data_IF_207686081538
#
_entry.id   IF_207686081538
#
_cell.length_a   1.000
_cell.length_b   1.000
_cell.length_c   1.000
_cell.angle_alpha   90.00
_cell.angle_beta   90.00
_cell.angle_gamma   90.00
#
_symmetry.space_group_name_H-M   'P 1'
#
loop_
_entity.id
_entity.type
_entity.pdbx_description
1 polymer ?
#
# COMPACT_ATOMS: atom_id res chain seq x y z
N UNK A 1 82.43 46.25 -52.71
CA UNK A 1 81.43 47.08 -52.19
C UNK A 1 80.26 46.25 -52.54
N UNK A 2 79.25 46.36 -51.66
CA UNK A 2 77.71 45.88 -51.65
C UNK A 2 77.28 44.46 -51.44
N UNK A 3 76.76 44.77 -50.40
CA UNK A 3 76.10 43.42 -49.86
C UNK A 3 74.54 43.28 -50.44
N UNK A 4 74.46 42.27 -50.36
CA UNK A 4 73.17 41.28 -50.80
C UNK A 4 72.79 40.15 -49.90
N UNK A 5 71.74 40.64 -48.84
CA UNK A 5 71.14 39.93 -47.98
C UNK A 5 70.30 38.86 -48.64
N UNK A 6 70.30 37.76 -48.02
CA UNK A 6 69.48 36.80 -47.91
C UNK A 6 68.20 36.08 -47.25
N UNK A 7 67.19 36.53 -47.56
CA UNK A 7 65.76 36.59 -46.58
C UNK A 7 65.50 35.19 -46.95
N UNK A 8 65.59 33.96 -46.08
CA UNK A 8 65.06 32.90 -45.89
C UNK A 8 63.58 33.04 -45.43
N UNK A 9 62.40 32.66 -46.14
CA UNK A 9 60.92 32.46 -46.27
C UNK A 9 60.64 31.35 -45.37
N UNK A 10 59.82 31.60 -43.92
CA UNK A 10 59.33 30.59 -43.52
C UNK A 10 58.47 29.68 -43.76
N UNK A 11 57.89 28.81 -44.00
CA UNK A 11 56.88 28.34 -44.57
C UNK A 11 55.98 28.14 -43.49
N UNK A 12 54.76 29.27 -43.17
CA UNK A 12 53.55 28.88 -42.41
C UNK A 12 52.67 27.70 -42.47
N UNK A 13 52.47 26.59 -41.57
CA UNK A 13 52.01 25.74 -41.47
C UNK A 13 50.44 26.16 -41.65
N UNK A 14 49.88 26.20 -43.10
CA UNK A 14 48.02 26.58 -42.85
C UNK A 14 47.42 25.71 -41.70
N UNK A 15 47.38 26.37 -40.66
CA UNK A 15 46.09 25.31 -39.94
C UNK A 15 44.12 25.41 -40.37
N UNK A 16 43.97 24.11 -41.09
CA UNK A 16 42.77 23.66 -41.65
C UNK A 16 41.87 24.08 -40.44
N UNK A 17 40.72 25.01 -40.08
CA UNK A 17 39.40 25.25 -39.50
C UNK A 17 39.01 24.30 -39.65
N UNK A 18 38.45 23.45 -40.74
CA UNK A 18 37.76 22.56 -40.82
C UNK A 18 38.07 21.03 -39.97
N UNK A 19 39.28 20.79 -39.77
CA UNK A 19 39.62 19.92 -38.48
C UNK A 19 39.90 20.11 -37.89
N UNK A 20 40.21 21.14 -37.04
CA UNK A 20 39.22 21.83 -36.14
C UNK A 20 38.21 21.73 -35.00
N UNK A 21 37.14 21.88 -36.42
CA UNK A 21 35.83 21.63 -36.02
C UNK A 21 35.43 20.41 -36.07
N UNK A 22 35.97 19.52 -37.00
CA UNK A 22 35.62 18.03 -37.04
C UNK A 22 35.89 17.63 -35.66
N UNK A 23 37.88 17.93 -34.78
CA UNK A 23 37.76 16.95 -33.64
C UNK A 23 36.93 17.82 -32.37
N UNK A 24 36.36 18.73 -32.77
CA UNK A 24 35.80 19.79 -30.96
C UNK A 24 34.29 18.31 -31.65
N UNK A 25 33.97 18.94 -32.87
CA UNK A 25 32.79 17.55 -33.09
C UNK A 25 32.46 16.45 -32.09
N UNK A 26 34.10 15.60 -32.36
CA UNK A 26 34.03 14.44 -32.49
C UNK A 26 34.06 14.18 -30.45
N UNK A 27 34.96 15.58 -30.23
CA UNK A 27 34.94 15.10 -28.68
C UNK A 27 33.49 15.81 -27.86
N UNK A 28 32.96 16.57 -29.17
CA UNK A 28 31.65 16.30 -27.77
C UNK A 28 31.14 14.96 -27.85
N UNK A 29 30.78 14.47 -29.25
CA UNK A 29 30.08 12.81 -29.08
C UNK A 29 30.74 12.40 -28.48
N UNK A 30 31.98 12.13 -27.94
CA UNK A 30 32.53 11.29 -26.89
C UNK A 30 32.36 11.40 -25.87
N UNK A 31 32.44 13.02 -24.96
CA UNK A 31 31.61 13.37 -24.01
C UNK A 31 30.25 12.76 -23.61
N UNK A 32 29.58 13.24 -24.83
CA UNK A 32 28.23 12.59 -24.41
C UNK A 32 27.76 11.54 -24.46
N UNK A 33 28.54 10.79 -25.21
CA UNK A 33 28.23 9.22 -25.01
C UNK A 33 29.18 8.72 -23.66
N UNK A 34 30.13 9.14 -23.31
CA UNK A 34 30.71 8.60 -22.13
C UNK A 34 29.13 9.08 -20.79
N UNK A 35 29.02 10.34 -20.76
CA UNK A 35 27.78 10.60 -19.64
C UNK A 35 26.53 9.84 -20.08
N UNK A 36 26.18 9.29 -21.28
CA UNK A 36 25.08 8.75 -21.77
C UNK A 36 25.06 7.09 -20.75
N UNK A 37 26.51 6.76 -20.89
CA UNK A 37 26.94 4.99 -20.45
C UNK A 37 27.20 5.08 -19.38
N UNK A 38 27.68 6.08 -18.68
CA UNK A 38 27.44 6.41 -17.12
C UNK A 38 26.43 6.44 -16.29
N UNK A 39 25.15 7.39 -17.02
CA UNK A 39 23.92 6.88 -16.33
C UNK A 39 23.18 5.90 -16.45
N UNK A 40 23.57 4.96 -17.38
CA UNK A 40 22.81 3.58 -17.65
C UNK A 40 23.32 2.80 -16.98
N UNK A 41 24.63 2.67 -15.86
CA UNK A 41 24.96 1.72 -14.66
C UNK A 41 25.00 2.28 -13.66
N UNK A 42 24.32 3.39 -13.14
CA UNK A 42 24.24 3.56 -11.74
C UNK A 42 22.94 2.60 -11.05
N UNK A 43 23.29 1.41 -10.94
CA UNK A 43 22.79 0.44 -10.14
C UNK A 43 22.23 1.47 -9.10
N UNK A 44 21.03 1.69 -9.11
CA UNK A 44 20.19 2.84 -7.72
C UNK A 44 20.55 1.87 -6.25
N UNK A 45 21.03 2.55 -5.44
CA UNK A 45 21.58 1.69 -3.99
C UNK A 45 19.73 1.46 -3.75
N UNK A 46 20.08 0.21 -3.17
CA UNK A 46 18.69 -0.26 -2.84
C UNK A 46 18.30 0.77 -1.95
N UNK A 47 16.74 0.68 -1.77
CA UNK A 47 15.93 1.58 -0.82
C UNK A 47 16.04 0.69 0.69
N UNK A 48 16.62 1.81 1.36
CA UNK A 48 16.97 1.17 2.77
C UNK A 48 15.47 1.54 3.91
N UNK A 49 14.97 0.12 4.08
CA UNK A 49 13.71 -0.21 4.95
C UNK A 49 13.63 -0.01 6.47
N UNK A 50 13.12 0.37 7.66
CA UNK A 50 13.08 -0.49 8.77
C UNK A 50 11.90 -0.92 9.07
N UNK A 51 11.38 -1.86 10.01
CA UNK A 51 10.67 -2.28 10.59
C UNK A 51 10.26 -1.79 12.10
N UNK A 52 9.36 -1.30 12.01
CA UNK A 52 8.14 -1.38 13.55
C UNK A 52 7.27 -2.16 13.83
N UNK A 53 7.37 -2.69 14.98
CA UNK A 53 6.61 -3.78 15.82
C UNK A 53 6.78 -5.12 14.75
N UNK A 54 7.09 -6.13 15.75
CA UNK A 54 7.31 -7.91 15.27
C UNK A 54 5.75 -8.73 15.17
N UNK A 55 4.50 -7.56 16.09
CA UNK A 55 3.42 -8.41 16.93
C UNK A 55 2.20 -8.85 15.46
N UNK A 56 2.66 -7.80 14.55
CA UNK A 56 1.54 -8.00 13.50
C UNK A 56 1.82 -9.12 11.93
N UNK A 57 1.28 -9.90 12.24
CA UNK A 57 1.49 -11.40 11.95
C UNK A 57 2.16 -11.30 10.19
N UNK A 58 1.23 -10.28 9.76
CA UNK A 58 1.64 -9.98 8.45
C UNK A 58 3.34 -9.58 8.02
N UNK A 59 3.91 -9.19 9.10
CA UNK A 59 5.51 -9.00 9.16
C UNK A 59 6.01 -10.45 8.39
N UNK A 60 5.96 -11.70 9.20
CA UNK A 60 6.53 -13.00 8.46
C UNK A 60 6.29 -13.13 6.66
N UNK A 61 4.97 -12.68 5.96
CA UNK A 61 5.03 -12.10 5.13
C UNK A 61 5.93 -11.62 3.96
N UNK A 62 6.40 -10.58 4.70
CA UNK A 62 7.51 -9.13 4.21
C UNK A 62 8.54 -10.49 4.43
N UNK A 63 8.96 -10.62 5.42
CA UNK A 63 10.63 -10.81 5.91
C UNK A 63 10.87 -12.29 4.92
N UNK A 64 9.53 -13.30 4.79
CA UNK A 64 9.74 -14.68 3.66
C UNK A 64 9.85 -13.65 2.09
N UNK A 65 9.15 -12.42 1.50
CA UNK A 65 9.54 -12.01 0.17
C UNK A 65 10.90 -11.16 0.10
N UNK A 66 10.92 -10.82 1.03
CA UNK A 66 12.50 -9.39 0.94
C UNK A 66 13.42 -10.33 0.33
N UNK A 67 14.11 -12.09 0.27
CA UNK A 67 14.90 -12.07 -0.26
C UNK A 67 15.15 -12.06 -1.41
N UNK A 68 14.10 -11.88 -2.48
CA UNK A 68 13.31 -11.44 -3.86
C UNK A 68 13.91 -10.17 -3.91
N UNK A 69 13.48 -9.21 -2.98
CA UNK A 69 13.78 -8.23 -3.40
C UNK A 69 15.43 -7.59 -3.03
N UNK A 70 15.96 -7.44 -4.44
CA UNK A 70 17.64 -7.07 -4.30
C UNK A 70 17.76 -5.90 -4.42
N UNK A 71 16.42 -4.98 -4.95
CA UNK A 71 16.82 -3.56 -4.71
C UNK A 71 16.13 -2.52 -3.18
N UNK A 72 15.68 -3.80 -2.37
CA UNK A 72 15.57 -3.08 -1.21
C UNK A 72 16.13 -3.73 0.28
N UNK A 73 17.01 -2.83 0.91
CA UNK A 73 17.97 -3.40 2.45
C UNK A 73 17.24 -3.34 3.33
N UNK A 74 16.73 -3.99 4.27
CA UNK A 74 16.51 -4.46 5.82
C UNK A 74 17.23 -4.06 6.55
N UNK A 75 17.26 -2.73 7.08
CA UNK A 75 18.40 -1.84 8.04
C UNK A 75 18.66 -1.98 9.52
N UNK A 76 17.03 -1.96 9.99
CA UNK A 76 16.84 -2.41 11.66
C UNK A 76 15.69 -2.50 11.50
N UNK A 77 15.03 -3.06 12.78
CA UNK A 77 14.12 -3.70 13.42
C UNK A 77 13.65 -3.07 14.92
N UNK A 78 12.65 -2.34 14.97
CA UNK A 78 12.53 -1.78 16.45
C UNK A 78 11.26 -2.52 16.92
N UNK A 79 11.44 -3.06 18.25
CA UNK A 79 10.39 -4.02 18.95
C UNK A 79 10.66 -3.77 20.60
N UNK A 80 9.62 -3.54 21.62
CA UNK A 80 10.18 -3.36 22.84
C UNK A 80 10.30 -4.88 23.38
N UNK A 81 9.51 -6.15 22.69
CA UNK A 81 9.99 -7.35 23.17
C UNK A 81 11.37 -8.46 22.47
N UNK A 82 12.46 -8.35 23.37
CA UNK A 82 13.45 -9.47 22.81
C UNK A 82 12.44 -10.87 22.71
N UNK A 83 12.16 -11.34 23.09
CA UNK A 83 11.33 -12.98 22.71
C UNK A 83 11.10 -12.74 21.08
N UNK A 84 10.43 -11.46 21.12
CA UNK A 84 10.02 -11.53 19.58
C UNK A 84 11.39 -11.44 18.40
N UNK A 85 12.76 -10.82 19.20
CA UNK A 85 13.67 -10.73 18.39
C UNK A 85 14.29 -11.98 18.02
N UNK A 86 14.54 -12.91 19.37
CA UNK A 86 15.19 -14.15 19.63
C UNK A 86 13.84 -15.26 18.14
N UNK A 87 13.06 -14.71 18.31
CA UNK A 87 11.95 -15.78 17.65
C UNK A 87 11.85 -15.24 15.86
N UNK A 88 11.99 -14.11 15.67
CA UNK A 88 12.02 -13.69 13.93
C UNK A 88 13.47 -13.77 13.42
N UNK A 89 15.09 -13.42 14.60
CA UNK A 89 15.95 -13.53 13.91
C UNK A 89 16.44 -15.31 13.77
N UNK A 90 15.63 -16.03 14.63
CA UNK A 90 16.03 -17.65 14.51
C UNK A 90 15.02 -18.19 13.15
N UNK A 91 14.29 -17.66 13.05
CA UNK A 91 12.88 -17.90 11.94
C UNK A 91 13.62 -17.29 10.43
N UNK A 92 14.24 -16.32 10.50
CA UNK A 92 14.37 -15.75 9.08
C UNK A 92 15.95 -15.43 9.32
N UNK A 93 17.08 -16.08 9.68
CA UNK A 93 18.32 -16.28 10.00
C UNK A 93 18.67 -14.39 10.22
N UNK A 94 17.47 -13.34 11.53
CA UNK A 94 18.70 -11.90 11.25
C UNK A 94 19.47 -11.91 12.57
N UNK A 95 20.31 -10.91 11.64
CA UNK A 95 21.63 -10.59 13.16
C UNK A 95 21.16 -10.09 13.83
N UNK A 96 21.46 -10.19 15.18
CA UNK A 96 21.51 -9.77 16.18
C UNK A 96 21.51 -7.70 16.60
N UNK A 97 22.39 -7.65 15.52
CA UNK A 97 22.35 -6.03 15.16
C UNK A 97 21.64 -4.81 14.61
N UNK A 98 20.47 -6.00 13.95
CA UNK A 98 19.14 -5.26 12.82
C UNK A 98 18.07 -4.91 14.37
N UNK A 99 18.11 -5.30 15.50
CA UNK A 99 17.11 -5.25 16.50
C UNK A 99 17.31 -4.16 17.28
N UNK A 100 16.41 -3.24 17.84
CA UNK A 100 16.51 -2.13 18.54
C UNK A 100 15.07 -1.83 19.48
N UNK A 101 15.52 -1.73 20.66
CA UNK A 101 14.12 -1.17 21.94
C UNK A 101 13.34 -0.05 21.38
N UNK A 102 13.92 0.76 20.72
CA UNK A 102 13.30 1.99 20.17
C UNK A 102 13.48 2.38 19.22
N UNK A 103 12.15 3.17 18.25
CA UNK A 103 12.07 3.17 16.77
C UNK A 103 13.26 4.67 17.04
N UNK A 104 13.10 5.25 17.87
CA UNK A 104 14.02 6.52 17.67
C UNK A 104 15.52 6.53 17.54
N UNK A 105 16.02 5.41 18.27
CA UNK A 105 17.47 4.80 18.36
C UNK A 105 17.78 4.00 17.05
N UNK A 106 16.89 3.38 16.54
CA UNK A 106 16.88 2.80 15.05
C UNK A 106 17.15 3.75 14.31
N UNK A 107 16.41 4.55 13.75
CA UNK A 107 16.18 5.71 13.07
C UNK A 107 17.53 6.64 13.11
N UNK A 108 18.16 6.87 14.55
CA UNK A 108 19.33 7.50 14.60
C UNK A 108 20.81 6.84 13.97
N UNK A 109 20.64 5.61 14.21
CA UNK A 109 21.58 4.32 13.66
C UNK A 109 21.61 3.94 12.75
N UNK A 110 20.93 3.52 11.78
CA UNK A 110 20.48 2.76 10.76
C UNK A 110 20.09 4.01 9.79
N UNK A 111 19.72 5.27 9.70
CA UNK A 111 19.46 6.27 8.84
C UNK A 111 18.57 5.38 7.55
N UNK A 112 17.02 5.07 7.81
CA UNK A 112 16.08 4.25 6.70
C UNK A 112 16.12 4.95 6.06
N UNK A 113 15.11 4.87 4.59
CA UNK A 113 14.64 5.90 4.12
C UNK A 113 13.20 5.79 4.11
N UNK A 114 12.72 4.23 4.59
CA UNK A 114 11.42 4.78 4.51
C UNK A 114 11.26 3.62 5.77
N UNK A 115 9.75 3.72 6.64
CA UNK A 115 9.36 2.94 7.96
C UNK A 115 7.83 2.00 7.18
N UNK A 116 8.37 0.76 7.70
CA UNK A 116 7.20 -0.29 7.93
C UNK A 116 7.27 -0.74 9.19
N UNK A 117 5.56 -0.08 9.10
CA UNK A 117 4.69 -0.64 10.54
C UNK A 117 3.73 -1.53 10.66
N UNK A 118 4.20 -2.82 11.65
CA UNK A 118 3.74 -3.73 11.68
C UNK A 118 3.25 -3.93 13.41
N UNK A 119 2.93 -2.73 13.87
CA UNK A 119 2.26 -2.95 15.70
C UNK A 119 0.96 -3.44 15.75
N UNK A 120 0.51 -3.65 16.35
CA UNK A 120 -1.00 -3.63 16.93
C UNK A 120 -1.70 -1.92 16.34
N UNK A 121 -2.66 -2.06 15.77
CA UNK A 121 -3.47 -0.96 15.13
C UNK A 121 -3.45 0.15 15.61
N UNK A 122 -3.44 -0.02 16.85
CA UNK A 122 -3.60 1.09 17.72
C UNK A 122 -2.81 1.89 17.85
N UNK A 123 -1.54 1.63 17.79
CA UNK A 123 0.29 2.00 17.50
C UNK A 123 0.35 2.75 16.46
N UNK A 124 -0.16 2.47 15.14
CA UNK A 124 0.09 2.63 13.81
C UNK A 124 0.06 4.39 14.12
N UNK A 125 -0.73 5.14 14.82
CA UNK A 125 -0.77 6.39 14.44
C UNK A 125 0.94 7.32 15.10
N UNK A 126 1.11 6.96 16.72
CA UNK A 126 2.00 6.88 17.49
C UNK A 126 3.64 6.44 16.94
N UNK A 127 3.55 5.52 15.81
CA UNK A 127 4.72 5.21 15.34
C UNK A 127 4.56 5.96 14.23
N UNK A 128 3.57 6.62 13.42
CA UNK A 128 3.47 6.81 11.97
C UNK A 128 4.03 8.89 12.70
N UNK A 129 3.79 9.34 14.18
CA UNK A 129 3.81 10.50 14.85
C UNK A 129 5.68 10.67 15.21
N UNK A 130 6.15 9.39 14.68
CA UNK A 130 7.60 9.43 15.33
C UNK A 130 8.33 9.44 13.56
N UNK A 131 8.02 8.64 13.07
CA UNK A 131 8.29 8.84 11.88
C UNK A 131 8.42 10.13 11.08
N UNK A 132 7.15 11.01 10.98
CA UNK A 132 7.45 12.31 10.65
C UNK A 132 8.30 13.44 11.29
N UNK A 133 8.60 13.09 12.47
CA UNK A 133 9.58 14.03 13.43
C UNK A 133 11.03 13.64 12.44
N UNK A 134 11.31 13.01 11.98
CA UNK A 134 12.72 12.32 11.15
C UNK A 134 12.18 12.54 9.53
N UNK A 135 10.96 12.92 9.68
CA UNK A 135 10.95 13.16 7.24
C UNK A 135 10.75 11.83 6.90
N UNK A 136 10.45 11.10 8.02
CA UNK A 136 10.62 9.42 7.18
C UNK A 136 8.89 9.05 6.59
N UNK A 137 9.02 8.60 5.45
CA UNK A 137 7.51 8.00 4.75
C UNK A 137 7.41 6.71 5.47
N UNK A 138 5.87 6.62 5.21
CA UNK A 138 5.53 5.14 6.09
C UNK A 138 4.77 4.35 5.43
N UNK A 139 5.02 3.02 5.56
CA UNK A 139 3.65 1.62 5.27
C UNK A 139 3.30 1.43 6.00
N UNK A 140 2.16 1.39 6.48
CA UNK A 140 1.21 1.19 7.73
C UNK A 140 0.51 -0.59 7.34
N UNK A 141 0.47 -1.34 8.06
CA UNK A 141 -0.59 -2.01 8.15
C UNK A 141 -2.06 -2.05 7.99
N UNK A 142 -2.89 -2.64 7.21
CA UNK A 142 -4.33 -2.35 7.23
C UNK A 142 -4.95 -2.64 8.80
N UNK A 143 -5.48 -1.79 9.11
CA UNK A 143 -6.37 -0.45 8.46
C UNK A 143 -5.50 0.58 8.91
N UNK A 144 -5.77 1.33 8.67
CA UNK A 144 -4.89 2.44 8.89
C UNK A 144 -4.69 3.02 10.15
N UNK A 145 -6.09 2.91 10.91
CA UNK A 145 -5.89 2.91 12.73
C UNK A 145 -6.80 2.54 13.31
N UNK A 146 -7.44 2.71 14.59
CA UNK A 146 -8.64 2.50 15.46
C UNK A 146 -9.83 3.09 15.14
N UNK A 147 -9.30 4.42 15.14
CA UNK A 147 -10.96 5.61 15.10
C UNK A 147 -10.73 6.67 13.53
N UNK A 148 -11.66 7.47 13.70
CA UNK A 148 -11.39 8.50 11.79
C UNK A 148 -10.95 9.70 13.21
N UNK A 149 -10.76 10.03 14.06
CA UNK A 149 -10.06 11.05 15.10
C UNK A 149 -8.13 10.57 14.58
N UNK A 150 -8.10 9.33 15.14
CA UNK A 150 -6.37 9.48 14.50
C UNK A 150 -5.95 8.79 13.36
N UNK A 151 -6.86 9.00 12.50
CA UNK A 151 -6.97 8.83 10.80
C UNK A 151 -6.73 10.41 10.63
N UNK A 152 -7.15 11.42 11.01
CA UNK A 152 -7.76 12.63 10.81
C UNK A 152 -5.83 13.39 11.51
N UNK A 153 -5.62 12.77 12.74
CA UNK A 153 -4.19 13.07 12.91
C UNK A 153 -3.24 13.00 12.56
N UNK A 154 -3.02 11.40 11.97
CA UNK A 154 -2.38 10.66 10.94
C UNK A 154 -2.02 11.97 9.44
N UNK A 155 -3.18 12.35 9.01
CA UNK A 155 -3.10 12.64 8.15
C UNK A 155 -2.80 14.51 8.19
N UNK A 156 -2.81 14.81 9.15
CA UNK A 156 -2.44 16.53 9.81
C UNK A 156 -0.84 16.44 9.54
N UNK A 157 -0.30 15.72 10.66
CA UNK A 157 0.95 15.02 10.87
C UNK A 157 1.50 14.43 9.58
N UNK A 158 1.07 14.23 8.55
CA UNK A 158 1.75 14.11 7.45
C UNK A 158 1.89 15.36 6.55
N UNK A 159 1.08 15.71 6.37
CA UNK A 159 0.93 17.21 5.48
C UNK A 159 1.60 17.63 6.42
N UNK A 160 1.86 17.97 7.53
CA UNK A 160 2.83 18.89 8.35
C UNK A 160 4.01 18.67 8.14
N UNK A 161 4.54 17.98 8.23
CA UNK A 161 5.58 16.91 7.96
C UNK A 161 6.24 16.70 6.15
N UNK A 162 5.65 16.67 5.48
CA UNK A 162 5.31 16.51 4.09
C UNK A 162 6.13 15.16 4.07
N UNK A 163 5.77 13.96 4.50
CA UNK A 163 5.87 12.68 4.40
C UNK A 163 4.58 11.92 3.61
N UNK A 164 5.12 11.17 2.95
CA UNK A 164 4.18 10.10 2.48
C UNK A 164 3.53 9.07 3.56
N UNK A 165 2.37 8.75 3.62
CA UNK A 165 1.91 7.91 4.44
C UNK A 165 0.46 6.77 3.61
N UNK A 166 1.43 5.59 3.55
CA UNK A 166 0.68 4.35 2.52
C UNK A 166 -0.11 3.24 3.49
N UNK A 167 -1.09 2.89 3.01
CA UNK A 167 -1.53 1.50 3.81
C UNK A 167 -1.61 0.55 3.25
N UNK A 168 -1.01 -0.88 3.47
CA UNK A 168 -1.07 -1.74 3.11
C UNK A 168 -1.61 -2.93 2.89
N UNK A 169 -3.03 -3.01 1.70
CA UNK A 169 -3.90 -4.37 1.80
C UNK A 169 -3.52 -5.09 0.83
N UNK A 170 -3.45 -6.24 1.23
CA UNK A 170 -3.34 -7.71 0.21
C UNK A 170 -3.49 -7.59 -0.80
N UNK A 171 -5.06 -7.21 -0.71
CA UNK A 171 -6.06 -7.00 -2.11
C UNK A 171 -5.86 -5.89 -3.05
N UNK A 172 -4.95 -4.94 -2.91
CA UNK A 172 -4.18 -3.93 -3.74
C UNK A 172 -3.63 -4.49 -4.79
N UNK A 173 -2.99 -5.85 -4.22
CA UNK A 173 -2.18 -6.08 -5.21
C UNK A 173 -2.58 -7.74 -6.20
N UNK A 174 -4.08 -7.53 -6.02
CA UNK A 174 -4.93 -8.50 -6.51
C UNK A 174 -4.93 -7.89 -8.40
N UNK A 175 -4.48 -8.52 -8.94
CA UNK A 175 -4.72 -8.12 -10.71
C UNK A 175 -6.78 -8.26 -11.01
N UNK A 176 -7.19 -9.31 -10.34
CA UNK A 176 -8.41 -9.36 -10.42
C UNK A 176 -9.24 -8.02 -10.23
N UNK A 177 -9.04 -7.65 -8.84
CA UNK A 177 -9.62 -5.87 -8.48
C UNK A 177 -9.33 -5.14 -9.36
N UNK A 178 -8.33 -4.87 -10.12
CA UNK A 178 -7.32 -3.86 -11.16
C UNK A 178 -8.34 -4.53 -12.54
N UNK A 179 -8.39 -5.62 -12.81
CA UNK A 179 -9.05 -5.55 -13.87
C UNK A 179 -10.82 -5.21 -13.88
N UNK A 180 -11.11 -5.93 -12.83
CA UNK A 180 -12.46 -5.61 -12.44
C UNK A 180 -13.06 -3.99 -12.61
N UNK A 181 -11.57 -3.07 -12.00
CA UNK A 181 -11.73 -1.70 -11.94
C UNK A 181 -11.71 -0.87 -13.00
N UNK A 182 -10.64 -1.65 -13.78
CA UNK A 182 -10.67 -1.34 -15.42
C UNK A 182 -11.99 -1.23 -16.32
N UNK A 183 -13.06 -2.69 -16.03
CA UNK A 183 -13.93 -2.46 -16.59
C UNK A 183 -15.01 -1.57 -16.40
N UNK A 184 -14.99 -1.04 -14.78
CA UNK A 184 -15.45 0.42 -14.38
C UNK A 184 -15.34 1.29 -14.92
N UNK A 185 -13.33 1.93 -15.04
CA UNK A 185 -13.29 3.14 -15.49
C UNK A 185 -13.42 3.10 -16.87
N UNK A 186 -13.33 1.94 -18.15
CA UNK A 186 -13.44 1.99 -19.52
C UNK A 186 -15.22 1.94 -19.84
N UNK A 187 -16.27 2.27 -18.73
CA UNK A 187 -17.34 1.96 -19.10
C UNK A 187 -18.13 1.02 -19.24
N UNK A 188 -17.02 -0.46 -19.26
CA UNK A 188 -17.88 -1.73 -20.05
C UNK A 188 -19.31 -1.92 -19.46
N UNK A 189 -19.24 -1.61 -17.63
CA UNK A 189 -20.70 -1.87 -16.86
C UNK A 189 -21.23 -0.97 -17.09
N UNK A 190 -21.09 0.07 -17.55
CA UNK A 190 -22.18 1.18 -17.40
C UNK A 190 -21.91 1.52 -15.86
N UNK A 191 -22.98 2.77 -15.63
CA UNK A 191 -23.10 3.53 -14.12
C UNK A 191 -22.58 2.08 -13.06
N UNK A 192 -22.08 2.22 -11.95
CA UNK A 192 -22.27 0.98 -10.83
C UNK A 192 -23.52 0.82 -9.86
N UNK A 193 -24.23 0.15 -9.75
CA UNK A 193 -25.35 0.29 -8.81
C UNK A 193 -25.20 -0.31 -8.04
N UNK A 194 -24.51 -1.60 -7.84
CA UNK A 194 -24.25 -2.53 -6.61
C UNK A 194 -22.50 -2.76 -6.59
N UNK A 195 -21.98 -2.98 -5.48
CA UNK A 195 -20.79 -3.75 -4.92
C UNK A 195 -21.05 -4.58 -3.94
N UNK A 196 -20.97 -5.90 -3.89
CA UNK A 196 -20.69 -6.89 -3.14
C UNK A 196 -19.31 -7.39 -3.17
N UNK A 197 -18.59 -7.10 -1.64
CA UNK A 197 -17.44 -8.00 -1.19
C UNK A 197 -17.80 -8.88 0.10
N UNK A 198 -16.51 -9.66 -0.10
CA UNK A 198 -16.42 -10.49 0.88
C UNK A 198 -15.28 -11.17 1.02
N UNK A 199 -14.87 -10.83 2.39
CA UNK A 199 -13.51 -10.93 2.93
C UNK A 199 -13.50 -11.62 4.46
N UNK A 200 -13.10 -12.94 4.64
CA UNK A 200 -13.11 -13.80 5.35
C UNK A 200 -12.01 -14.89 5.32
N UNK A 201 -12.43 -15.10 6.51
CA UNK A 201 -11.66 -17.32 6.33
C UNK A 201 -12.58 -17.59 7.87
N UNK A 202 -12.36 -18.73 8.57
CA UNK A 202 -12.35 -20.04 9.59
C UNK A 202 -11.93 -18.63 10.62
N UNK A 203 -11.55 -17.73 11.09
CA UNK A 203 -10.92 -17.14 12.60
C UNK A 203 -9.53 -17.05 12.77
N UNK A 204 -8.87 -16.20 13.31
CA UNK A 204 -8.15 -15.74 13.65
C UNK A 204 -6.66 -17.19 14.63
N UNK A 205 -7.64 -17.74 15.17
CA UNK A 205 -7.18 -18.93 16.13
C UNK A 205 -7.28 -19.82 15.37
N UNK A 206 -8.49 -20.17 14.64
CA UNK A 206 -8.45 -21.38 14.09
C UNK A 206 -7.39 -22.11 12.86
N UNK A 207 -7.23 -20.44 12.03
CA UNK A 207 -6.03 -20.62 11.39
C UNK A 207 -4.41 -20.40 12.02
N UNK A 208 -4.33 -20.26 12.98
CA UNK A 208 -3.63 -20.30 14.33
C UNK A 208 -2.54 -19.49 13.88
N UNK A 209 -3.15 -17.94 13.54
CA UNK A 209 -1.90 -16.97 13.68
C UNK A 209 -1.16 -16.75 15.04
N UNK A 210 0.16 -16.54 14.65
CA UNK A 210 0.57 -16.73 16.58
C UNK A 210 0.17 -15.89 18.23
N UNK A 211 0.22 -16.30 18.54
CA UNK A 211 -0.10 -15.80 19.86
C UNK A 211 -0.16 -13.98 20.05
N UNK A 212 1.02 -13.59 19.92
CA UNK A 212 1.03 -12.07 19.56
C UNK A 212 0.29 -11.28 18.92
N UNK A 213 0.12 -11.85 17.77
CA UNK A 213 -0.78 -11.08 17.11
C UNK A 213 -2.18 -11.36 17.22
N UNK A 214 -2.80 -12.52 17.66
CA UNK A 214 -3.82 -12.78 18.36
C UNK A 214 -4.47 -12.24 19.51
N UNK A 215 -3.51 -11.85 20.61
CA UNK A 215 -3.38 -11.34 21.73
C UNK A 215 -4.59 -9.87 21.26
N UNK A 216 -3.88 -8.98 20.28
CA UNK A 216 -4.57 -7.66 20.02
C UNK A 216 -5.53 -7.34 19.00
N UNK A 217 -5.35 -8.45 17.89
CA UNK A 217 -6.24 -8.50 17.14
C UNK A 217 -7.94 -8.57 17.94
N UNK A 218 -7.56 -9.86 19.19
CA UNK A 218 -9.06 -9.76 19.39
C UNK A 218 -9.33 -9.13 20.75
N UNK A 219 -8.73 -7.38 20.95
CA UNK A 219 -8.61 -6.61 21.96
C UNK A 219 -9.26 -5.30 21.23
N UNK A 220 -10.63 -5.27 21.59
CA UNK A 220 -11.01 -4.05 20.95
C UNK A 220 -10.67 -2.39 20.92
N UNK A 221 -9.57 -2.57 22.38
CA UNK A 221 -9.34 -1.10 22.54
C UNK A 221 -7.99 -1.33 21.45
N UNK A 222 -7.30 -2.04 21.02
CA UNK A 222 -6.03 -2.76 19.87
C UNK A 222 -6.30 -2.68 18.55
N UNK A 223 -7.45 -3.36 18.11
CA UNK A 223 -7.83 -3.62 16.40
C UNK A 223 -9.04 -2.57 16.44
N UNK A 224 -9.95 -1.61 17.11
CA UNK A 224 -10.71 -1.25 16.79
C UNK A 224 -12.22 -1.70 17.14
N UNK A 225 -12.45 -3.43 16.48
CA UNK A 225 -13.41 -4.28 16.56
C UNK A 225 -12.75 -5.63 16.59
N UNK A 226 -13.81 -6.65 15.91
CA UNK A 226 -13.47 -8.09 15.93
C UNK A 226 -13.28 -8.08 14.06
N UNK A 227 -13.57 -9.21 13.52
CA UNK A 227 -14.05 -9.28 11.92
C UNK A 227 -14.42 -7.70 11.58
N UNK A 228 -15.28 -6.77 11.66
CA UNK A 228 -15.65 -5.95 11.35
C UNK A 228 -14.24 -5.07 10.57
N UNK A 229 -13.56 -4.78 11.74
CA UNK A 229 -12.28 -4.27 10.97
C UNK A 229 -11.34 -5.04 10.43
N UNK A 230 -11.10 -5.88 11.20
CA UNK A 230 -9.92 -6.59 10.32
C UNK A 230 -10.26 -7.31 8.78
N UNK A 231 -11.84 -7.59 8.59
CA UNK A 231 -12.35 -7.76 7.17
C UNK A 231 -12.69 -6.57 6.80
N UNK A 232 -13.62 -5.95 7.34
CA UNK A 232 -14.56 -4.95 6.88
C UNK A 232 -14.07 -3.86 6.21
N UNK A 233 -12.77 -3.22 6.86
CA UNK A 233 -11.64 -2.26 6.07
C UNK A 233 -11.20 -2.90 4.77
N UNK A 234 -11.31 -4.05 3.68
CA UNK A 234 -11.02 -4.18 2.51
C UNK A 234 -12.02 -4.04 1.79
N UNK A 235 -13.36 -4.23 2.27
CA UNK A 235 -14.63 -4.24 0.96
C UNK A 235 -14.79 -2.64 1.17
N UNK A 236 -14.56 -1.54 2.44
CA UNK A 236 -14.65 -0.57 2.41
C UNK A 236 -13.33 0.26 1.51
N UNK A 237 -12.52 -0.08 1.25
CA UNK A 237 -11.66 0.42 1.25
C UNK A 237 -11.69 0.11 -0.68
N UNK A 238 -11.57 -1.31 -1.01
CA UNK A 238 -12.50 -1.46 -2.43
C UNK A 238 -13.71 -0.30 -3.10
N UNK A 239 -14.38 -0.15 -2.16
CA UNK A 239 -15.89 0.66 -2.31
C UNK A 239 -15.38 2.20 -2.23
N UNK A 240 -14.37 2.09 -1.47
CA UNK A 240 -14.01 3.94 -1.80
C UNK A 240 -13.25 4.35 -3.33
N UNK A 241 -12.40 2.95 -3.24
CA UNK A 241 -11.33 3.17 -4.61
C UNK A 241 -12.58 3.36 -5.96
N UNK A 242 -13.38 2.15 -5.81
CA UNK A 242 -14.13 2.35 -6.95
C UNK A 242 -15.19 3.46 -6.80
N UNK A 243 -15.07 4.05 -6.16
CA UNK A 243 -16.44 5.87 -6.36
C UNK A 243 -15.51 6.59 -5.86
N UNK A 244 -14.58 6.52 -6.39
CA UNK A 244 -13.47 7.32 -6.16
C UNK A 244 -13.35 8.76 -5.37
N UNK A 245 -13.54 8.30 -4.28
CA UNK A 245 -13.34 9.09 -3.17
C UNK A 245 -15.06 9.32 -2.55
N UNK A 246 -16.08 9.23 -3.16
CA UNK A 246 -16.94 9.80 -2.64
C UNK A 246 -17.06 9.06 -1.12
N UNK A 247 -17.54 10.10 -0.40
CA UNK A 247 -18.14 9.50 0.75
C UNK A 247 -19.44 9.01 1.17
N UNK A 248 -20.19 7.41 1.37
CA UNK A 248 -21.63 7.11 1.32
C UNK A 248 -22.52 8.02 2.34
N UNK A 249 -23.60 8.12 1.59
CA UNK A 249 -24.57 9.18 2.18
C UNK A 249 -24.98 8.73 4.18
N UNK A 250 -24.60 7.06 3.65
CA UNK A 250 -25.55 6.07 4.91
C UNK A 250 -24.48 4.85 5.27
N UNK A 251 -24.39 4.63 6.64
CA UNK A 251 -23.59 3.72 6.80
C UNK A 251 -24.71 2.76 7.76
N UNK A 252 -24.93 1.33 7.73
CA UNK A 252 -26.10 0.75 8.57
C UNK A 252 -25.19 -0.64 8.59
N UNK A 253 -24.63 -1.01 9.64
CA UNK A 253 -23.85 -2.46 10.35
C UNK A 253 -24.77 -3.31 11.15
N UNK A 254 -24.68 -4.70 11.19
CA UNK A 254 -24.93 -5.81 12.29
C UNK A 254 -23.40 -6.43 12.36
N UNK A 255 -23.42 -6.85 13.64
CA UNK A 255 -22.21 -7.71 13.99
C UNK A 255 -22.80 -9.18 14.56
N UNK A 256 -22.14 -10.11 14.16
CA UNK A 256 -22.89 -11.52 15.15
C UNK A 256 -21.51 -11.68 16.31
N UNK A 257 -22.01 -12.25 17.61
CA UNK A 257 -20.99 -13.32 17.80
C UNK A 257 -21.30 -14.40 18.29
N UNK A 258 -20.63 -14.96 17.11
CA UNK A 258 -20.84 -16.55 16.79
C UNK A 258 -20.20 -18.12 17.69
N UNK A 259 -18.93 -17.12 17.88
CA UNK A 259 -17.97 -17.68 19.11
C UNK A 259 -17.54 -17.33 20.28
N UNK A 260 -18.48 -16.82 21.14
CA UNK A 260 -18.00 -16.21 22.08
C UNK A 260 -17.16 -16.66 22.68
N UNK A 261 -16.98 -17.98 23.23
CA UNK A 261 -16.21 -19.01 23.99
C UNK A 261 -14.43 -18.17 23.05
N UNK A 262 -14.67 -18.18 22.16
CA UNK A 262 -13.01 -18.31 21.31
C UNK A 262 -12.71 -16.57 21.34
N UNK A 263 -13.51 -15.76 21.43
CA UNK A 263 -13.64 -14.01 21.11
C UNK A 263 -14.50 -13.62 21.75
N UNK A 264 -14.43 -13.88 23.03
CA UNK A 264 -15.25 -12.95 23.86
C UNK A 264 -15.37 -11.66 23.72
N UNK A 265 -14.65 -10.51 23.41
CA UNK A 265 -14.45 -9.46 23.65
C UNK A 265 -14.91 -8.51 22.50
N UNK A 266 -15.03 -9.26 20.62
CA UNK A 266 -15.29 -8.93 19.94
C UNK A 266 -16.05 -9.47 18.72
N UNK A 267 -16.64 -9.03 18.06
CA UNK A 267 -17.38 -9.32 17.00
C UNK A 267 -16.64 -10.55 16.10
N UNK A 268 -17.22 -12.04 15.37
CA UNK A 268 -16.54 -12.58 14.54
C UNK A 268 -16.98 -12.54 13.56
N UNK A 269 -18.38 -12.11 13.11
CA UNK A 269 -19.11 -11.99 11.59
C UNK A 269 -19.72 -10.38 11.71
N UNK A 270 -19.47 -9.34 10.47
CA UNK A 270 -20.12 -8.52 10.03
C UNK A 270 -20.94 -8.19 8.60
N UNK A 271 -21.62 -7.19 8.75
CA UNK A 271 -22.17 -6.99 7.86
C UNK A 271 -22.24 -5.40 7.41
N UNK A 272 -21.73 -5.03 6.51
CA UNK A 272 -21.85 -3.25 6.25
C UNK A 272 -22.49 -2.97 5.01
N UNK A 273 -23.82 -1.98 5.37
CA UNK A 273 -24.53 -1.62 4.27
C UNK A 273 -23.90 -0.18 3.99
N UNK A 274 -23.41 0.17 2.59
CA UNK A 274 -23.08 2.06 2.18
C UNK A 274 -24.43 1.88 1.21
N UNK A 275 -25.12 2.91 1.50
CA UNK A 275 -25.19 3.48 0.88
C UNK A 275 -25.66 5.47 -0.32
N UNK A 276 -25.22 5.47 -1.12
CA UNK A 276 -24.33 6.81 -2.06
C UNK A 276 -25.77 6.88 -2.94
N UNK A 277 -25.68 7.80 -3.82
CA UNK A 277 -26.67 8.79 -4.50
C UNK A 277 -27.52 7.91 -5.23
N UNK A 278 -26.49 6.89 -5.88
CA UNK A 278 -27.31 5.75 -7.06
C UNK A 278 -26.46 4.60 -7.09
N UNK A 279 -25.46 4.46 -5.89
CA UNK A 279 -25.17 2.98 -5.58
C UNK A 279 -25.28 2.32 -4.30
N UNK A 280 -25.19 1.03 -4.09
CA UNK A 280 -25.33 0.56 -2.92
C UNK A 280 -24.12 -0.62 -2.73
N UNK A 281 -23.11 -0.51 -1.57
CA UNK A 281 -22.56 -1.86 -1.16
C UNK A 281 -22.97 -2.03 -0.29
N UNK A 282 -22.54 -3.79 -0.14
CA UNK A 282 -22.47 -5.20 1.27
C UNK A 282 -21.79 -5.22 1.60
N UNK A 283 -20.89 -5.01 2.16
CA UNK A 283 -19.74 -5.81 2.49
C UNK A 283 -19.70 -7.16 3.63
N UNK A 284 -19.47 -8.00 3.31
CA UNK A 284 -19.15 -9.03 4.55
C UNK A 284 -17.90 -9.74 5.31
N UNK A 285 -18.25 -9.35 6.18
CA UNK A 285 -16.49 -9.65 7.07
C UNK A 285 -16.81 -10.69 8.38
N UNK A 286 -15.89 -11.67 8.09
CA UNK A 286 -16.18 -12.79 8.64
C UNK A 286 -15.30 -13.52 9.23
N UNK A 287 -14.91 -14.32 10.44
CA UNK A 287 -14.26 -15.28 11.02
C UNK A 287 -14.73 -16.04 11.10
N UNK A 288 -15.59 -16.30 10.38
CA UNK A 288 -16.87 -17.69 11.00
C UNK A 288 -17.15 -18.69 9.74
N UNK A 289 -16.45 -18.19 8.22
CA UNK A 289 -16.75 -18.90 6.74
C UNK A 289 -15.33 -20.14 7.02
N UNK A 290 -16.14 -21.29 6.30
CA UNK A 290 -14.77 -22.87 6.20
C UNK A 290 -13.79 -22.73 5.34
N UNK A 291 -13.80 -21.65 4.72
CA UNK A 291 -12.32 -21.02 3.30
C UNK A 291 -12.48 -19.93 3.62
N UNK A 292 -11.04 -19.49 3.34
CA UNK A 292 -10.73 -18.09 3.22
C UNK A 292 -11.39 -17.89 1.65
N UNK A 293 -12.04 -16.37 2.33
CA UNK A 293 -12.97 -15.75 0.73
C UNK A 293 -12.86 -14.19 0.61
N UNK A 294 -11.55 -13.87 -0.44
CA UNK A 294 -11.54 -11.92 -0.65
C UNK A 294 -11.62 -11.83 -2.20
N UNK A 295 -12.63 -11.52 -2.12
CA UNK A 295 -13.58 -11.67 -3.20
C UNK A 295 -14.78 -10.08 -3.39
N UNK A 296 -15.00 -9.89 -4.86
CA UNK A 296 -15.83 -8.24 -4.89
C UNK A 296 -16.06 -9.33 -6.24
N UNK A 297 -17.86 -8.28 -6.43
CA UNK A 297 -18.81 -8.52 -7.69
C UNK A 297 -19.31 -7.03 -7.61
N UNK A 298 -19.28 -6.73 -8.88
CA UNK A 298 -19.79 -5.48 -9.49
C UNK A 298 -20.49 -5.56 -10.22
N UNK A 299 -21.80 -4.75 -9.98
CA UNK A 299 -22.65 -4.73 -10.91
C UNK A 299 -22.94 -3.42 -11.62
N UNK A 300 -22.79 -3.15 -12.52
CA UNK A 300 -23.15 -1.65 -13.27
C UNK A 300 -24.25 -1.73 -13.94
N UNK A 301 -24.85 -0.55 -14.88
CA UNK A 301 -26.19 -1.03 -15.00
C UNK A 301 -26.42 -1.57 -16.51
N UNK A 302 -24.99 -2.03 -16.94
CA UNK A 302 -25.07 -2.84 -18.26
C UNK A 302 -24.52 -4.02 -18.50
N UNK A 303 -23.71 -4.45 -17.07
CA UNK A 303 -23.03 -5.69 -17.25
C UNK A 303 -22.01 -5.81 -15.88
N UNK A 304 -21.55 -6.83 -15.29
CA UNK A 304 -21.22 -6.78 -13.94
C UNK A 304 -19.68 -7.49 -14.29
N UNK A 305 -18.25 -7.34 -12.95
CA UNK A 305 -17.59 -8.26 -13.26
C UNK A 305 -17.06 -8.61 -11.52
N UNK A 306 -17.00 -9.89 -11.52
CA UNK A 306 -16.63 -10.79 -10.51
C UNK A 306 -15.91 -11.37 -10.01
N UNK A 307 -15.07 -10.70 -9.11
CA UNK A 307 -13.60 -11.20 -9.15
C UNK A 307 -13.23 -12.65 -8.36
N UNK A 308 -12.53 -13.24 -8.70
CA UNK A 308 -11.99 -15.08 -8.28
C UNK A 308 -10.68 -15.17 -7.81
N UNK A 309 -10.57 -14.90 -6.75
CA UNK A 309 -9.58 -15.16 -6.30
C UNK A 309 -8.84 -13.95 -6.61
N UNK A 310 -7.22 -14.49 -6.87
CA UNK A 310 -6.07 -12.34 -7.05
C UNK A 310 -5.77 -12.36 -8.30
N UNK A 311 -6.41 -13.54 -9.20
CA UNK A 311 -6.16 -13.64 -10.38
C UNK A 311 -7.06 -13.71 -12.00
N UNK A 312 -8.13 -13.90 -11.23
CA UNK A 312 -9.34 -14.80 -12.25
C UNK A 312 -10.46 -13.73 -11.93
N UNK A 313 -11.75 -13.03 -13.24
CA UNK A 313 -12.75 -12.27 -12.89
C UNK A 313 -13.34 -13.16 -13.85
N UNK A 314 -14.68 -13.31 -13.45
CA UNK A 314 -16.08 -13.07 -14.23
C UNK A 314 -16.52 -12.33 -15.02
N UNK A 315 -17.10 -11.76 -16.35
CA UNK A 315 -16.95 -10.77 -16.54
C UNK A 315 -17.91 -11.13 -18.04
N UNK A 316 -19.56 -9.63 -17.19
CA UNK A 316 -20.41 -10.17 -18.94
C UNK A 316 -21.22 -8.49 -19.02
N UNK A 317 -20.82 -8.14 -19.74
CA UNK A 317 -20.95 -7.03 -20.92
C UNK A 317 -22.35 -7.00 -21.38
N UNK A 318 -23.17 -5.60 -21.88
CA UNK A 318 -24.02 -5.68 -22.60
C UNK A 318 -24.73 -6.54 -23.70
N UNK A 319 -23.73 -6.71 -24.48
CA UNK A 319 -24.00 -7.31 -25.97
C UNK A 319 -23.16 -8.91 -25.70
N UNK A 320 -22.65 -9.31 -24.45
CA UNK A 320 -22.06 -10.75 -24.51
C UNK A 320 -23.11 -11.60 -24.52
N UNK A 321 -22.95 -12.93 -25.04
CA UNK A 321 -24.08 -13.57 -25.04
C UNK A 321 -23.99 -14.72 -23.90
N UNK A 322 -23.14 -14.46 -23.42
CA UNK A 322 -22.86 -15.12 -22.38
C UNK A 322 -21.68 -14.71 -21.28
N UNK A 323 -21.43 -14.99 -19.66
CA UNK A 323 -20.70 -14.88 -19.13
C UNK A 323 -18.94 -15.20 -19.09
N UNK A 324 -17.93 -14.61 -18.95
CA UNK A 324 -16.94 -14.77 -19.46
C UNK A 324 -15.72 -15.48 -18.43
N UNK A 325 -15.41 -16.43 -17.81
CA UNK A 325 -14.70 -16.93 -17.28
C UNK A 325 -12.77 -16.40 -17.95
N UNK A 326 -12.21 -15.28 -17.45
CA UNK A 326 -10.86 -14.78 -17.45
C UNK A 326 -9.55 -14.51 -16.80
N UNK A 327 -8.84 -14.83 -16.78
CA UNK A 327 -7.35 -14.73 -16.20
C UNK A 327 -7.21 -13.20 -16.52
N UNK A 328 -7.16 -12.21 -14.91
CA UNK A 328 -6.53 -10.92 -15.47
C UNK A 328 -5.12 -10.74 -15.62
N UNK A 329 -5.15 -9.71 -16.18
CA UNK A 329 -3.32 -9.69 -16.69
C UNK A 329 -2.77 -9.34 -15.13
N UNK A 330 -1.28 -10.07 -15.22
CA UNK A 330 -0.39 -9.79 -13.96
C UNK A 330 -0.22 -8.17 -14.19
N UNK A 331 -0.32 -7.45 -12.72
CA UNK A 331 0.08 -6.22 -12.57
C UNK A 331 1.64 -6.32 -12.69
N UNK A 332 1.43 -4.79 -13.49
CA UNK A 332 2.90 -5.03 -13.94
C UNK A 332 3.77 -4.50 -12.90
N UNK A 333 4.97 -3.88 -12.86
CA UNK A 333 6.26 -3.82 -11.83
C UNK A 333 5.94 -1.92 -12.28
N UNK A 334 5.86 -0.72 -11.55
CA UNK A 334 6.17 -1.19 -10.02
C UNK A 334 4.78 -1.32 -9.19
N UNK A 335 3.80 -1.70 -10.20
CA UNK A 335 2.20 -1.97 -9.39
C UNK A 335 1.86 -3.67 -8.63
N UNK A 336 3.33 -4.45 -8.81
CA UNK A 336 2.73 -5.47 -8.46
C UNK A 336 2.84 -6.15 -7.22
N UNK A 337 3.90 -5.11 -6.25
CA UNK A 337 3.64 -5.64 -4.68
C UNK A 337 4.16 -4.31 -4.29
N UNK A 338 4.21 -4.41 -2.67
CA UNK A 338 4.11 -3.25 -1.57
C UNK A 338 5.32 -2.61 -2.06
N UNK A 339 6.54 -2.87 -1.64
CA UNK A 339 8.02 -2.65 -2.21
C UNK A 339 8.33 -1.80 -3.08
N UNK A 340 8.04 -2.81 -4.70
CA UNK A 340 7.91 -1.81 -5.48
C UNK A 340 7.48 -0.53 -5.91
N UNK A 341 5.69 -0.88 -5.02
CA UNK A 341 4.94 0.61 -5.23
C UNK A 341 5.58 1.66 -4.12
N UNK A 342 5.93 1.10 -2.95
CA UNK A 342 6.86 2.38 -2.06
C UNK A 342 7.94 2.92 -2.93
N UNK A 343 8.72 2.29 -3.50
CA UNK A 343 9.96 2.88 -3.83
C UNK A 343 9.70 3.72 -5.28
N UNK A 344 8.56 3.04 -5.49
CA UNK A 344 8.20 4.44 -6.88
C UNK A 344 7.43 5.64 -6.65
N UNK A 345 6.29 5.49 -5.53
CA UNK A 345 6.26 6.86 -5.05
C UNK A 345 6.97 7.34 -3.79
N UNK A 346 8.10 7.04 -3.78
CA UNK A 346 9.33 8.29 -3.03
C UNK A 346 10.25 8.18 -3.75
N UNK A 347 10.22 7.43 -5.19
CA UNK A 347 10.95 8.24 -6.15
C UNK A 347 10.42 9.41 -7.44
N UNK A 348 8.87 9.49 -6.80
CA UNK A 348 8.09 10.03 -7.46
C UNK A 348 7.81 9.63 -9.18
N UNK A 349 7.93 8.16 -8.87
CA UNK A 349 7.41 7.72 -10.33
C UNK A 349 5.87 7.60 -10.10
N UNK A 350 5.07 7.11 -9.18
CA UNK A 350 3.79 7.20 -9.03
C UNK A 350 3.04 8.18 -7.84
N UNK A 351 2.12 9.02 -8.30
CA UNK A 351 1.44 9.74 -7.13
C UNK A 351 0.12 8.62 -7.06
N UNK A 352 0.27 8.47 -5.34
CA UNK A 352 -0.57 7.65 -4.90
C UNK A 352 -2.22 8.35 -4.89
N UNK A 353 -2.43 9.47 -5.06
CA UNK A 353 -3.25 9.89 -4.84
C UNK A 353 -4.51 9.38 -5.38
N UNK A 354 -5.48 8.52 -4.78
CA UNK A 354 -6.95 8.63 -4.87
C UNK A 354 -6.76 6.66 -5.59
N UNK A 355 -5.58 6.38 -5.14
CA UNK A 355 -5.38 4.94 -4.94
C UNK A 355 -5.81 4.02 -3.69
N UNK A 356 -6.01 2.87 -3.86
CA UNK A 356 -6.44 1.91 -2.39
C UNK A 356 -5.28 2.21 -1.45
N UNK A 357 -4.51 2.12 -1.41
CA UNK A 357 -3.34 3.20 -0.36
C UNK A 357 -3.29 4.00 -0.06
N UNK A 358 -3.47 5.29 -0.96
CA UNK A 358 -3.75 6.41 -0.65
C UNK A 358 -3.94 7.00 1.01
N UNK A 359 -3.25 7.74 1.24
CA UNK A 359 -3.63 8.31 2.85
C UNK A 359 -5.11 8.66 2.88
N UNK A 360 -5.33 9.99 2.12
CA UNK A 360 -6.70 10.31 1.72
C UNK A 360 -7.91 9.22 1.44
N UNK A 361 -7.86 8.03 0.79
CA UNK A 361 -8.82 7.16 0.62
C UNK A 361 -8.91 6.42 1.88
N UNK A 362 -7.78 6.51 3.19
CA UNK A 362 -7.36 5.17 4.02
C UNK A 362 -8.58 6.26 5.22
N UNK A 363 -8.44 7.79 5.28
CA UNK A 363 -9.32 8.28 5.98
C UNK A 363 -10.48 8.30 5.60
N UNK A 364 -11.21 8.37 4.82
CA UNK A 364 -12.49 7.98 4.27
C UNK A 364 -13.03 6.05 4.80
N UNK A 365 -11.92 5.53 4.37
CA UNK A 365 -11.92 4.29 5.02
C UNK A 365 -12.50 4.35 6.42
N UNK A 366 -12.11 4.76 7.68
CA UNK A 366 -11.94 4.74 8.96
C UNK A 366 -13.03 5.87 9.24
N UNK A 367 -13.25 6.54 8.30
CA UNK A 367 -14.78 7.04 8.81
C UNK A 367 -15.75 6.37 8.45
N UNK A 368 -16.14 5.50 7.69
CA UNK A 368 -16.75 4.61 7.33
C UNK A 368 -16.66 3.53 8.33
N UNK A 369 -15.70 2.79 8.78
CA UNK A 369 -15.64 1.56 9.95
C UNK A 369 -16.06 2.40 11.01
N UNK A 370 -15.55 3.35 11.91
CA UNK A 370 -16.33 4.34 12.63
C UNK A 370 -17.73 4.27 13.03
N UNK A 371 -18.23 4.92 11.55
CA UNK A 371 -19.99 4.78 11.64
C UNK A 371 -20.03 3.60 11.60
N UNK A 372 -19.62 2.35 10.66
CA UNK A 372 -20.31 1.10 10.67
C UNK A 372 -20.27 0.42 12.35
N UNK A 373 -18.79 0.84 13.05
CA UNK A 373 -18.90 0.46 14.69
C UNK A 373 -20.06 0.84 15.36
N UNK A 374 -20.10 2.37 14.92
CA UNK A 374 -21.79 3.02 15.83
C UNK A 374 -22.81 2.60 15.24
N UNK A 375 -23.15 2.21 14.13
CA UNK A 375 -24.11 1.77 13.73
C UNK A 375 -24.83 0.13 14.35
N UNK A 376 -23.28 -0.97 14.18
CA UNK A 376 -23.69 -1.88 14.89
C UNK A 376 -24.29 -1.91 16.17
N UNK A 377 -23.51 -0.74 17.16
CA UNK A 377 -23.29 -0.74 18.73
C UNK A 377 -24.86 -0.20 18.92
N UNK A 378 -25.38 0.48 18.19
CA UNK A 378 -26.80 1.47 18.38
C UNK A 378 -27.97 0.64 17.64
N UNK A 379 -28.00 -0.08 16.59
CA UNK A 379 -28.83 -0.54 16.03
C UNK A 379 -29.48 0.41 14.73
N UNK A 380 -28.42 1.43 14.80
CA UNK A 380 -29.12 2.91 13.62
C UNK A 380 -28.15 2.90 12.49
N UNK A 381 -28.71 3.33 11.19
CA UNK A 381 -27.91 3.88 10.30
C UNK A 381 -27.95 5.31 11.14
N UNK A 382 -25.95 5.13 10.17
CA UNK A 382 -25.40 6.64 10.55
C UNK A 382 -25.29 7.23 9.65
N UNK A 383 -25.45 8.81 9.23
CA UNK A 383 -25.31 9.50 8.17
C UNK A 383 -24.00 9.86 8.25
N UNK A 384 -23.33 9.37 7.14
CA UNK A 384 -22.15 10.69 7.00
C UNK A 384 -22.05 11.43 6.54
N UNK A 385 -21.03 12.60 6.52
CA UNK A 385 -21.09 13.79 6.11
C UNK A 385 -19.62 14.14 5.84
N UNK A 386 -19.13 14.63 4.45
CA UNK A 386 -17.68 14.56 4.15
C UNK A 386 -16.60 15.10 5.52
N UNK A 387 -15.80 14.51 5.48
CA UNK A 387 -15.08 14.86 6.89
C UNK A 387 -13.80 15.35 5.99
N UNK A 388 -13.73 17.16 6.32
CA UNK A 388 -12.88 18.10 5.70
C UNK A 388 -12.96 18.43 4.96
N UNK A 389 -13.90 18.99 4.63
CA UNK A 389 -14.31 20.31 4.19
C UNK A 389 -14.20 21.59 4.30
#
# INVERSE_FOLDING_TARGET
>A
MRNAMNETWMAGKWFDPRAAVLICVLLMVAIAATQSACAAQAETAPLRVAIVGLEHGHVEGFLHALPAHKDVELVGIADADPALWKKYGVKFALPDTLFYKSMANMIERCHPQAILVYTPISEHRHAIEIAAQYGLPVMVEKPLTISVEDALAIRNVAREHHIEVLVNYETTWYASNREAYNEVKQGELGAIRRVVVHDGHQGPKEIGVPPEFLGWLTDPAQNGAGALYDFGCYGVDLMTWLMHGETPLTVTAVTNHDKPEIYPRVDDDATIVLTYPHAQAVIQASWNWPFSRKDMEVYGATGYAITVGADQVRVRREHDAAERLMTAPPLNKPEDDSLDYLAAVLSGKIEPKGDLSALDTNVIVMQILDAARESARTGRTVRLTRVGE
#
